data_IF_509697638627
#
_entry.id   IF_509697638627
#
_cell.length_a   1.000
_cell.length_b   1.000
_cell.length_c   1.000
_cell.angle_alpha   90.00
_cell.angle_beta   90.00
_cell.angle_gamma   90.00
#
_symmetry.space_group_name_H-M   'P 1'
#
loop_
_entity.id
_entity.type
_entity.pdbx_description
1 polymer ?
#
# COMPACT_ATOMS: atom_id res chain seq x y z
N UNK A 1 -9.73 -20.74 -20.56
CA UNK A 1 -11.35 -19.90 -19.72
C UNK A 1 -11.81 -18.81 -21.15
N UNK A 2 -13.05 -18.71 -21.82
CA UNK A 2 -13.45 -17.91 -23.02
C UNK A 2 -13.33 -16.64 -21.89
N UNK A 3 -12.89 -15.05 -22.55
CA UNK A 3 -13.03 -13.92 -22.16
C UNK A 3 -14.38 -13.46 -21.76
N UNK A 4 -15.55 -14.06 -22.59
CA UNK A 4 -17.00 -14.26 -22.23
C UNK A 4 -17.42 -14.68 -21.09
N UNK A 5 -16.80 -15.98 -20.54
CA UNK A 5 -17.02 -16.75 -19.67
C UNK A 5 -16.29 -15.96 -18.31
N UNK A 6 -15.38 -15.63 -18.57
CA UNK A 6 -14.64 -14.49 -17.68
C UNK A 6 -15.56 -12.97 -17.48
N UNK A 7 -15.93 -12.55 -18.39
CA UNK A 7 -17.07 -11.48 -17.97
C UNK A 7 -18.45 -12.08 -17.25
N UNK A 8 -18.95 -12.86 -17.45
CA UNK A 8 -20.05 -13.43 -16.31
C UNK A 8 -19.57 -13.78 -14.96
N UNK A 9 -18.23 -14.08 -15.05
CA UNK A 9 -17.71 -14.07 -13.99
C UNK A 9 -17.42 -13.09 -13.37
N UNK A 10 -17.04 -12.03 -14.09
CA UNK A 10 -17.19 -10.17 -12.94
C UNK A 10 -18.74 -9.77 -13.47
N UNK A 11 -19.60 -10.03 -14.02
CA UNK A 11 -20.85 -9.66 -13.57
C UNK A 11 -21.55 -10.43 -12.41
N UNK A 12 -21.10 -11.62 -12.07
CA UNK A 12 -21.38 -12.48 -10.95
C UNK A 12 -20.99 -11.70 -9.13
N UNK A 13 -19.27 -11.18 -9.71
CA UNK A 13 -18.76 -10.44 -8.24
C UNK A 13 -19.28 -9.07 -8.19
N UNK A 14 -19.46 -8.24 -9.61
CA UNK A 14 -20.17 -7.11 -8.86
C UNK A 14 -21.59 -6.64 -8.39
N UNK A 15 -22.42 -8.21 -8.44
CA UNK A 15 -23.48 -8.44 -8.26
C UNK A 15 -23.44 -8.59 -6.70
N UNK A 16 -22.32 -9.16 -6.47
CA UNK A 16 -22.03 -9.27 -4.45
C UNK A 16 -22.16 -8.45 -4.09
N UNK A 17 -22.60 -8.36 -3.06
CA UNK A 17 -22.39 -7.33 -1.85
C UNK A 17 -20.95 -7.02 -0.99
N UNK A 18 -20.03 -8.29 -1.34
CA UNK A 18 -19.08 -8.22 -0.28
C UNK A 18 -17.51 -8.01 -0.80
N UNK A 19 -17.66 -7.33 -1.87
CA UNK A 19 -16.53 -6.50 -1.83
C UNK A 19 -16.25 -5.28 -1.96
N UNK A 20 -15.21 -4.40 -1.55
CA UNK A 20 -14.83 -3.32 -1.28
C UNK A 20 -14.64 -2.56 -2.94
N UNK A 21 -14.55 -1.07 -2.54
CA UNK A 21 -14.93 -0.47 -3.54
C UNK A 21 -13.40 -0.68 -4.38
N UNK A 22 -12.27 -0.88 -4.08
CA UNK A 22 -11.02 -0.62 -4.95
C UNK A 22 -11.35 -1.83 -5.84
N UNK A 23 -11.55 -3.39 -5.51
CA UNK A 23 -11.92 -4.63 -6.17
C UNK A 23 -12.58 -4.33 -7.18
N UNK A 24 -13.89 -3.45 -6.75
CA UNK A 24 -15.18 -3.18 -7.89
C UNK A 24 -14.49 -2.29 -9.52
N UNK A 25 -13.70 -1.28 -8.81
CA UNK A 25 -13.16 -0.50 -9.84
C UNK A 25 -12.52 -1.46 -10.32
N UNK A 26 -11.24 -2.11 -10.16
CA UNK A 26 -10.59 -3.12 -11.09
C UNK A 26 -11.60 -3.99 -11.74
N UNK A 27 -12.63 -4.64 -11.04
CA UNK A 27 -13.56 -5.60 -12.01
C UNK A 27 -14.27 -4.76 -13.30
N UNK A 28 -14.49 -3.52 -12.92
CA UNK A 28 -15.80 -2.32 -14.22
C UNK A 28 -14.42 -2.30 -15.12
N UNK A 29 -13.18 -1.94 -14.97
CA UNK A 29 -12.09 -1.84 -15.86
C UNK A 29 -11.37 -2.97 -16.73
N UNK A 30 -11.98 -4.28 -16.42
CA UNK A 30 -11.73 -5.51 -16.73
C UNK A 30 -12.99 -6.24 -17.80
N UNK A 31 -13.92 -5.40 -17.02
CA UNK A 31 -15.75 -5.40 -18.29
C UNK A 31 -15.13 -4.57 -19.42
N UNK A 32 -14.91 -3.37 -19.68
CA UNK A 32 -13.88 -2.26 -20.07
C UNK A 32 -12.90 -3.22 -21.55
N UNK A 33 -11.94 -4.17 -20.83
CA UNK A 33 -10.90 -4.37 -20.90
C UNK A 33 -11.33 -5.77 -22.17
N UNK A 34 -12.30 -6.09 -21.66
CA UNK A 34 -13.05 -7.56 -22.12
C UNK A 34 -13.49 -7.15 -23.28
N UNK A 35 -14.05 -6.02 -23.42
CA UNK A 35 -15.14 -5.46 -24.76
C UNK A 35 -13.94 -4.58 -25.66
N UNK A 36 -13.10 -4.11 -25.22
CA UNK A 36 -11.77 -3.80 -26.23
C UNK A 36 -10.62 -4.88 -26.55
N UNK A 37 -11.19 -5.63 -26.27
CA UNK A 37 -10.33 -7.54 -26.58
C UNK A 37 -9.12 -7.13 -26.34
N UNK A 38 -8.54 -6.17 -24.79
CA UNK A 38 -7.68 -6.11 -24.34
C UNK A 38 -7.12 -6.51 -22.78
N UNK A 39 -8.17 -7.99 -22.39
CA UNK A 39 -7.92 -8.58 -21.40
C UNK A 39 -6.89 -9.17 -21.19
N UNK A 40 -5.77 -8.44 -20.36
CA UNK A 40 -4.78 -9.66 -19.56
C UNK A 40 -4.51 -11.42 -18.95
N UNK A 41 -3.96 -12.05 -19.79
CA UNK A 41 -4.27 -13.12 -18.69
C UNK A 41 -4.23 -13.77 -17.35
N UNK A 42 -3.47 -12.74 -16.97
CA UNK A 42 -3.38 -12.29 -15.49
C UNK A 42 -4.82 -11.75 -15.02
N UNK A 43 -5.54 -11.25 -15.43
CA UNK A 43 -6.83 -10.52 -14.94
C UNK A 43 -7.80 -11.48 -15.05
N UNK A 44 -7.50 -12.61 -16.07
CA UNK A 44 -8.54 -13.90 -16.15
C UNK A 44 -8.33 -14.64 -14.53
N UNK A 45 -6.65 -15.15 -14.42
CA UNK A 45 -6.45 -15.65 -13.25
C UNK A 45 -7.65 -14.70 -12.01
N UNK A 46 -6.90 -14.01 -11.85
CA UNK A 46 -7.10 -13.11 -10.51
C UNK A 46 -8.79 -13.04 -10.69
N UNK A 47 -9.38 -12.42 -11.58
CA UNK A 47 -11.22 -13.06 -11.17
C UNK A 47 -11.35 -14.69 -11.02
N UNK A 48 -10.64 -15.32 -11.73
CA UNK A 48 -11.22 -16.69 -11.29
C UNK A 48 -10.76 -16.66 -9.67
N UNK A 49 -9.43 -16.76 -9.17
CA UNK A 49 -9.42 -16.88 -7.93
C UNK A 49 -9.87 -16.04 -6.98
N UNK A 50 -10.78 -14.54 -6.99
CA UNK A 50 -11.63 -14.05 -6.32
C UNK A 50 -13.19 -14.70 -6.23
N UNK A 51 -13.50 -15.02 -7.43
CA UNK A 51 -15.10 -15.92 -7.72
C UNK A 51 -14.60 -17.33 -6.57
N UNK A 52 -13.33 -17.87 -6.97
CA UNK A 52 -13.27 -19.07 -6.22
C UNK A 52 -13.09 -18.82 -4.46
N UNK A 53 -12.85 -17.75 -4.20
CA UNK A 53 -12.38 -17.22 -2.80
C UNK A 53 -14.17 -16.89 -2.08
N UNK A 54 -15.20 -16.68 -2.99
CA UNK A 54 -16.42 -15.79 -2.58
C UNK A 54 -17.30 -16.89 -3.17
N UNK A 55 -17.16 -17.77 -3.50
CA UNK A 55 -17.62 -19.44 -3.89
C UNK A 55 -18.70 -18.63 -4.66
N UNK A 56 -18.67 -17.97 -5.75
CA UNK A 56 -19.38 -17.62 -6.99
C UNK A 56 -18.85 -18.41 -8.23
N UNK A 57 -19.49 -19.32 -8.81
CA UNK A 57 -19.47 -19.65 -10.13
C UNK A 57 -20.25 -19.30 -11.17
N UNK A 58 -19.60 -18.87 -12.48
CA UNK A 58 -20.22 -18.38 -13.31
C UNK A 58 -21.06 -19.58 -14.30
N UNK A 59 -22.50 -19.42 -13.48
CA UNK A 59 -23.27 -20.40 -13.96
C UNK A 59 -23.91 -21.51 -13.66
N UNK A 60 -23.46 -21.85 -11.75
CA UNK A 60 -24.26 -22.85 -11.41
C UNK A 60 -25.27 -22.58 -10.59
N UNK A 61 -26.65 -22.55 -10.88
CA UNK A 61 -27.67 -22.52 -9.91
C UNK A 61 -27.29 -23.19 -8.73
N UNK A 62 -27.84 -22.12 -8.08
CA UNK A 62 -27.57 -22.43 -6.34
C UNK A 62 -27.41 -24.38 -6.07
N UNK A 63 -26.10 -25.13 -5.63
CA UNK A 63 -25.96 -26.22 -5.77
C UNK A 63 -26.67 -26.54 -4.07
N UNK A 64 -28.31 -26.96 -4.01
CA UNK A 64 -29.16 -26.95 -3.45
C UNK A 64 -27.63 -27.89 -1.74
N UNK A 65 -28.60 -27.36 -0.70
CA UNK A 65 -27.98 -28.26 0.23
C UNK A 65 -28.33 -29.46 0.18
N UNK A 66 -26.54 -30.32 -0.15
CA UNK A 66 -27.14 -31.95 -0.68
C UNK A 66 -26.72 -32.46 1.02
N UNK A 67 -27.63 -32.72 1.31
CA UNK A 67 -28.06 -33.32 3.06
C UNK A 67 -26.43 -34.26 3.22
N UNK A 68 -25.77 -33.79 4.08
CA UNK A 68 -25.29 -35.44 4.87
C UNK A 68 -25.59 -36.62 4.52
N UNK A 69 -25.11 -36.90 3.67
CA UNK A 69 -24.92 -38.80 3.40
C UNK A 69 -23.39 -39.15 4.07
N UNK A 70 -23.17 -39.36 5.18
CA UNK A 70 -22.08 -40.40 5.69
C UNK A 70 -22.11 -41.85 5.05
N UNK A 71 -21.02 -41.89 4.16
CA UNK A 71 -20.69 -42.95 4.23
C UNK A 71 -19.56 -43.42 3.07
N UNK A 72 -18.34 -43.85 3.98
CA UNK A 72 -16.91 -44.75 3.17
C UNK A 72 -16.43 -43.64 2.22
N UNK A 73 -14.74 -43.35 2.87
CA UNK A 73 -13.73 -43.35 2.85
C UNK A 73 -13.03 -43.17 1.58
N UNK A 74 -12.24 -42.04 1.61
CA UNK A 74 -10.46 -41.96 0.90
C UNK A 74 -10.00 -40.94 1.85
N UNK A 75 -8.99 -42.18 2.18
CA UNK A 75 -7.92 -41.77 2.73
C UNK A 75 -6.95 -40.61 1.17
N UNK A 76 -6.96 -39.19 1.75
CA UNK A 76 -6.21 -38.19 1.05
C UNK A 76 -5.54 -37.76 1.72
N UNK A 77 -4.06 -37.67 2.50
CA UNK A 77 -3.21 -37.10 3.07
C UNK A 77 -3.06 -35.28 2.74
N UNK A 78 -4.65 -34.59 2.34
CA UNK A 78 -4.33 -33.67 1.51
C UNK A 78 -6.01 -32.58 2.17
N UNK A 79 -6.42 -33.02 2.78
CA UNK A 79 -7.70 -32.28 3.19
C UNK A 79 -7.23 -31.35 4.31
N UNK A 80 -6.51 -30.31 4.16
CA UNK A 80 -6.33 -29.42 4.44
C UNK A 80 -7.59 -28.51 5.75
N UNK A 81 -7.24 -29.01 6.92
CA UNK A 81 -8.37 -28.86 8.12
C UNK A 81 -8.71 -27.23 8.04
N UNK A 82 -8.97 -26.24 7.10
CA UNK A 82 -9.67 -25.02 6.88
C UNK A 82 -10.14 -24.52 8.31
N UNK A 83 -10.89 -25.13 9.13
CA UNK A 83 -11.42 -24.75 10.54
C UNK A 83 -10.10 -24.68 11.73
N UNK A 84 -9.26 -25.53 11.59
CA UNK A 84 -8.04 -25.51 12.25
C UNK A 84 -6.94 -24.48 11.62
N UNK A 85 -7.30 -24.41 10.24
CA UNK A 85 -6.66 -22.67 9.67
C UNK A 85 -6.88 -21.26 10.26
N UNK A 86 -8.40 -21.71 9.73
CA UNK A 86 -8.74 -20.44 10.59
C UNK A 86 -8.79 -19.77 12.04
N UNK A 87 -8.69 -20.60 12.52
CA UNK A 87 -8.84 -20.58 14.55
C UNK A 87 -7.27 -19.58 14.47
N UNK A 88 -6.43 -20.59 13.99
CA UNK A 88 -5.11 -20.29 14.13
C UNK A 88 -4.49 -19.13 13.33
N UNK A 89 -5.40 -18.49 12.31
CA UNK A 89 -5.22 -17.23 11.12
C UNK A 89 -6.15 -16.03 12.25
N UNK A 90 -7.10 -16.65 13.17
CA UNK A 90 -7.76 -15.40 13.93
C UNK A 90 -6.74 -15.07 15.19
N UNK A 91 -6.34 -15.96 15.58
CA UNK A 91 -5.38 -15.48 17.31
C UNK A 91 -4.16 -14.71 16.37
N UNK A 92 -3.45 -15.30 15.24
CA UNK A 92 -2.07 -14.66 14.72
C UNK A 92 -2.49 -13.19 14.45
N UNK A 93 -4.43 -12.73 13.80
CA UNK A 93 -4.33 -11.44 13.67
C UNK A 93 -4.70 -10.63 14.82
N UNK A 94 -4.96 -11.06 15.88
CA UNK A 94 -5.21 -10.46 17.47
C UNK A 94 -3.79 -10.19 17.67
N UNK A 95 -2.91 -11.16 17.62
CA UNK A 95 -1.79 -10.57 18.13
C UNK A 95 -0.61 -9.59 17.08
N UNK A 96 -1.33 -9.89 15.55
CA UNK A 96 -0.66 -8.82 15.12
C UNK A 96 -1.60 -7.29 15.35
N UNK A 97 -2.97 -7.37 15.53
CA UNK A 97 -2.93 -5.99 16.18
C UNK A 97 -3.07 -5.67 16.94
N UNK A 98 -1.85 -6.11 18.57
CA UNK A 98 -1.65 -5.48 19.81
C UNK A 98 -0.03 -5.24 19.28
N UNK A 99 0.58 -5.82 18.09
CA UNK A 99 1.90 -5.47 18.10
C UNK A 99 1.75 -4.31 16.96
N UNK A 100 1.15 -3.63 16.54
CA UNK A 100 0.67 -2.32 15.82
C UNK A 100 0.17 -1.52 16.68
N UNK A 101 -0.62 -1.77 17.24
CA UNK A 101 -1.04 -0.73 18.72
C UNK A 101 0.38 -0.23 19.33
N UNK A 102 0.80 -1.48 19.65
CA UNK A 102 2.35 -1.24 20.73
C UNK A 102 2.82 -0.09 19.68
N UNK A 103 3.49 -0.57 18.26
CA UNK A 103 4.02 0.06 17.66
C UNK A 103 3.77 1.48 17.45
N UNK A 104 2.14 1.73 17.22
CA UNK A 104 1.45 2.78 16.95
C UNK A 104 1.72 3.71 18.22
N UNK A 105 1.52 3.80 19.44
CA UNK A 105 1.80 4.32 20.47
C UNK A 105 3.55 4.41 20.79
N UNK A 106 4.13 3.63 20.44
CA UNK A 106 5.86 4.00 20.73
C UNK A 106 6.13 4.74 19.29
N UNK A 107 5.81 4.85 18.24
CA UNK A 107 5.85 5.94 17.39
C UNK A 107 5.49 6.91 17.74
N UNK A 108 4.21 7.27 18.50
CA UNK A 108 3.57 8.80 18.79
C UNK A 108 4.22 8.83 20.25
N UNK A 109 5.13 7.75 20.96
CA UNK A 109 5.99 8.31 21.93
C UNK A 109 7.14 9.21 21.83
N UNK A 110 7.64 8.31 20.22
CA UNK A 110 9.19 8.45 19.58
C UNK A 110 8.54 10.09 18.97
N UNK A 111 7.64 10.50 18.51
CA UNK A 111 7.16 11.43 18.20
C UNK A 111 7.11 12.64 18.97
N UNK A 112 6.37 12.82 20.03
CA UNK A 112 6.55 13.33 21.38
C UNK A 112 8.15 13.99 21.77
N UNK A 113 8.97 12.69 21.78
CA UNK A 113 10.36 12.91 21.59
C UNK A 113 11.03 13.92 20.27
N UNK A 114 10.97 13.69 19.59
CA UNK A 114 11.36 14.70 18.27
C UNK A 114 11.00 15.49 18.26
N UNK A 115 9.71 15.53 18.40
CA UNK A 115 9.44 17.35 18.89
C UNK A 115 10.14 18.27 19.87
N UNK A 116 10.55 17.52 21.09
CA UNK A 116 11.34 18.06 22.01
C UNK A 116 12.95 18.82 21.39
N UNK A 117 13.57 18.16 19.89
CA UNK A 117 14.46 18.73 19.43
C UNK A 117 14.52 19.99 19.05
N UNK A 118 15.12 20.67 19.20
CA UNK A 118 15.33 22.16 18.60
C UNK A 118 15.69 22.00 17.22
N UNK A 119 14.19 22.08 16.37
CA UNK A 119 14.87 22.15 15.07
C UNK A 119 15.24 23.49 15.03
N UNK A 120 16.61 23.47 14.55
CA UNK A 120 16.70 24.99 14.61
C UNK A 120 16.49 25.38 13.23
N UNK A 121 15.44 26.27 13.37
CA UNK A 121 14.72 27.01 12.09
C UNK A 121 16.14 27.85 11.16
N UNK A 122 16.92 27.26 10.55
CA UNK A 122 17.40 27.98 9.45
C UNK A 122 16.90 28.88 8.74
N UNK A 123 17.34 30.16 9.25
CA UNK A 123 16.29 31.44 8.36
C UNK A 123 16.94 31.54 6.66
N UNK A 124 16.11 30.76 6.31
CA UNK A 124 16.57 30.67 4.47
C UNK A 124 16.51 32.23 4.22
N UNK A 125 16.31 33.22 4.62
CA UNK A 125 16.87 34.82 4.24
C UNK A 125 18.28 35.02 4.33
N UNK A 126 18.57 34.44 5.42
CA UNK A 126 19.88 34.20 5.89
C UNK A 126 21.16 33.99 5.11
N UNK A 127 20.39 32.67 5.37
CA UNK A 127 21.20 31.48 3.67
C UNK A 127 21.55 31.75 2.55
N UNK A 128 20.25 32.45 2.34
CA UNK A 128 19.97 33.04 0.99
C UNK A 128 21.39 34.37 1.10
N UNK A 129 21.16 35.40 1.51
CA UNK A 129 21.97 36.68 1.62
C UNK A 129 23.98 36.49 1.92
N UNK A 130 23.94 35.01 2.42
CA UNK A 130 25.19 34.73 2.58
C UNK A 130 25.48 34.27 1.09
N UNK A 131 24.47 33.05 0.58
CA UNK A 131 24.69 32.55 -1.11
C UNK A 131 25.06 34.17 -1.92
N UNK A 132 24.18 35.18 -1.89
CA UNK A 132 24.37 36.59 -3.05
C UNK A 132 25.63 36.81 -2.16
N UNK A 133 25.93 36.89 -1.66
CA UNK A 133 27.45 37.81 -0.88
C UNK A 133 28.72 36.34 -1.34
N UNK A 134 28.48 35.70 -1.73
CA UNK A 134 29.79 34.86 -2.25
C UNK A 134 29.50 34.53 -3.47
N UNK A 135 28.30 34.87 -4.48
CA UNK A 135 28.00 34.55 -5.87
C UNK A 135 27.21 35.69 -6.22
N UNK A 136 27.63 36.24 -8.03
CA UNK A 136 27.13 36.81 -8.35
C UNK A 136 25.74 36.06 -9.58
N UNK A 137 24.64 36.42 -8.63
CA UNK A 137 23.64 35.58 -9.85
C UNK A 137 23.63 35.74 -11.35
N UNK A 138 23.88 37.08 -11.67
CA UNK A 138 23.79 38.26 -12.80
C UNK A 138 24.78 37.61 -13.93
N UNK A 139 26.02 37.30 -13.27
CA UNK A 139 27.03 36.63 -14.45
C UNK A 139 27.36 35.21 -14.02
N UNK A 140 27.15 34.79 -12.69
CA UNK A 140 26.99 33.42 -13.24
C UNK A 140 28.53 33.34 -12.53
N UNK A 141 28.89 33.89 -11.55
CA UNK A 141 29.98 33.87 -11.18
C UNK A 141 30.54 34.03 -9.71
N UNK A 142 31.47 33.21 -8.96
CA UNK A 142 31.80 33.45 -7.84
C UNK A 142 32.09 34.96 -7.77
N UNK A 143 32.22 35.67 -6.31
CA UNK A 143 32.26 37.79 -6.14
C UNK A 143 33.86 37.07 -5.51
N UNK A 144 34.42 38.05 -5.81
CA UNK A 144 35.69 38.23 -5.39
C UNK A 144 35.85 39.04 -3.88
N UNK A 145 35.69 38.23 -2.80
CA UNK A 145 35.69 38.80 -1.59
C UNK A 145 37.14 38.85 -1.02
N UNK A 146 36.96 40.19 0.03
CA UNK A 146 38.37 39.85 0.50
C UNK A 146 38.36 39.14 1.49
N UNK A 147 39.60 38.67 2.25
CA UNK A 147 40.01 37.60 3.04
C UNK A 147 39.22 38.29 4.55
N UNK A 148 38.99 39.46 4.63
CA UNK A 148 38.65 39.96 6.07
C UNK A 148 36.46 39.97 6.15
N UNK A 149 35.91 39.86 4.59
CA UNK A 149 34.90 39.25 4.52
C UNK A 149 34.58 38.51 4.37
N UNK A 150 35.31 37.11 3.78
CA UNK A 150 35.86 35.76 3.80
C UNK A 150 35.17 35.30 5.34
N UNK A 151 36.53 35.87 6.12
CA UNK A 151 36.28 35.74 7.74
C UNK A 151 35.44 35.48 8.33
N UNK A 152 34.63 36.69 7.91
CA UNK A 152 33.39 36.74 8.63
C UNK A 152 32.12 36.32 8.36
N UNK A 153 31.88 35.84 7.02
CA UNK A 153 31.41 34.72 6.73
C UNK A 153 31.21 33.85 7.07
N UNK A 154 32.49 33.20 7.29
CA UNK A 154 32.87 32.06 8.00
C UNK A 154 32.00 32.00 9.25
N UNK A 155 32.82 33.05 9.72
CA UNK A 155 31.84 33.25 11.93
C UNK A 155 30.74 33.00 12.09
N UNK A 156 30.23 33.79 10.94
CA UNK A 156 28.35 33.68 11.18
C UNK A 156 28.14 32.18 10.68
N UNK A 157 28.36 31.83 9.53
CA UNK A 157 28.22 29.96 9.69
C UNK A 157 28.46 29.18 10.52
N UNK A 158 29.71 29.34 10.95
CA UNK A 158 29.95 28.25 12.26
C UNK A 158 28.92 28.76 13.52
N UNK A 159 28.53 30.02 13.72
CA UNK A 159 27.31 29.83 14.86
C UNK A 159 26.06 29.33 14.89
N UNK A 160 25.86 29.21 13.28
CA UNK A 160 24.49 28.55 13.40
C UNK A 160 24.54 26.98 13.25
N UNK A 161 25.98 26.78 13.38
CA UNK A 161 25.93 24.87 13.47
C UNK A 161 26.01 24.52 14.60
N UNK A 162 26.31 24.99 15.59
CA UNK A 162 27.06 24.91 17.13
C UNK A 162 25.52 24.77 18.20
#
# INVERSE_FOLDING_TARGET
MSQNDTKKLIQSLLASKNLNDDTREDLEDFEKDIENNNLHKDDEAYVKALANRLNISAGAKRASKTKRDSSATRTKAGSIDWQERAVIAEARVEELENDVMNLKEEIKSNDKVAQTSPQESLDKKELQDLIDQLYDSENDQLQKISNEDASAILKKMKIDFS
#
